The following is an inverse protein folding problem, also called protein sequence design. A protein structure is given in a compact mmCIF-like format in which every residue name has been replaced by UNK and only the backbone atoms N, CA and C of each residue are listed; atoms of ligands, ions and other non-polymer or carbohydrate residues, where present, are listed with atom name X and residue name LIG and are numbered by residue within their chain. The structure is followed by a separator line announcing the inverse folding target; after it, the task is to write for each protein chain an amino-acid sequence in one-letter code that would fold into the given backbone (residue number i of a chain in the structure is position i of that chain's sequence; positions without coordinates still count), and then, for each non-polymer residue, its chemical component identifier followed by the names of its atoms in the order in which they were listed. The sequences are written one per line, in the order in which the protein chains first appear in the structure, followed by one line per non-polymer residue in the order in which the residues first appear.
data_IF_171044392663
#
_entry.id   IF_171044392663
#
_cell.length_a   1.000
_cell.length_b   1.000
_cell.length_c   1.000
_cell.angle_alpha   90.00
_cell.angle_beta   90.00
_cell.angle_gamma   90.00
#
_symmetry.space_group_name_H-M   'P 1'
#
loop_
_entity.id
_entity.type
_entity.pdbx_description
1 polymer ?
#
# COMPACT_ATOMS: atom_id res chain seq x y z
N UNK A 1 -7.64 -28.25 21.12
CA UNK A 1 -8.48 -27.13 20.43
C UNK A 1 -7.84 -26.44 19.02
N UNK A 2 -7.88 -26.74 17.71
CA UNK A 2 -7.16 -25.73 16.81
C UNK A 2 -7.62 -24.47 16.97
N UNK A 3 -6.83 -23.66 16.99
CA UNK A 3 -7.10 -22.10 17.49
C UNK A 3 -7.50 -21.76 15.95
N UNK A 4 -8.64 -21.37 15.90
CA UNK A 4 -9.30 -20.59 14.60
C UNK A 4 -8.58 -19.31 13.92
N UNK A 5 -8.08 -19.58 12.72
CA UNK A 5 -7.28 -18.50 12.59
C UNK A 5 -8.28 -17.48 12.15
N UNK A 6 -7.89 -16.23 12.79
CA UNK A 6 -8.50 -14.79 13.11
C UNK A 6 -8.14 -14.16 11.27
N UNK A 7 -9.18 -13.46 11.16
CA UNK A 7 -8.76 -12.56 9.76
C UNK A 7 -8.48 -11.10 10.33
N UNK A 8 -7.01 -11.06 9.36
CA UNK A 8 -6.57 -10.11 9.26
C UNK A 8 -7.27 -8.77 8.62
N UNK A 9 -7.64 -7.73 8.36
CA UNK A 9 -8.18 -6.55 7.76
C UNK A 9 -7.59 -6.01 7.37
N UNK A 10 -6.64 -5.27 5.97
CA UNK A 10 -5.73 -4.45 5.37
C UNK A 10 -6.52 -3.09 4.72
N UNK A 11 -7.58 -2.85 4.47
CA UNK A 11 -8.18 -1.79 4.43
C UNK A 11 -9.44 -2.12 4.40
N UNK A 12 -10.30 -0.75 4.02
CA UNK A 12 -11.79 -0.58 4.26
C UNK A 12 -12.65 -1.06 2.98
N UNK A 13 -11.63 -2.08 1.77
CA UNK A 13 -12.09 -2.72 0.48
C UNK A 13 -13.66 -3.38 0.97
N UNK A 14 -14.79 -2.91 0.49
CA UNK A 14 -15.92 -3.58 0.59
C UNK A 14 -16.30 -4.98 0.40
N UNK A 15 -15.35 -5.63 -0.57
CA UNK A 15 -15.62 -7.20 -1.10
C UNK A 15 -14.72 -7.99 -0.36
N UNK A 16 -13.85 -7.35 0.43
CA UNK A 16 -12.46 -7.97 1.18
C UNK A 16 -13.20 -7.53 2.97
N UNK A 17 -14.30 -6.71 3.13
CA UNK A 17 -14.80 -6.48 4.48
C UNK A 17 -15.48 -8.01 4.97
N UNK A 18 -15.88 -8.23 6.74
CA UNK A 18 -15.47 -9.31 7.00
C UNK A 18 -17.40 -9.49 7.15
N UNK A 19 -18.31 -10.58 6.78
CA UNK A 19 -19.41 -10.49 6.10
C UNK A 19 -20.21 -10.89 7.26
N UNK A 20 -19.62 -11.87 8.21
CA UNK A 20 -20.36 -11.79 9.27
C UNK A 20 -20.11 -11.31 10.29
N UNK A 21 -21.35 -11.33 11.01
CA UNK A 21 -20.55 -9.96 12.23
C UNK A 21 -20.10 -10.55 13.72
N UNK A 22 -20.00 -12.25 13.57
CA UNK A 22 -18.99 -13.18 14.80
C UNK A 22 -17.86 -13.05 14.06
N UNK A 23 -17.03 -12.77 12.42
CA UNK A 23 -15.72 -12.12 11.50
C UNK A 23 -15.53 -10.92 12.07
N UNK A 24 -16.52 -10.48 12.06
CA UNK A 24 -16.28 -8.80 12.12
C UNK A 24 -15.66 -9.02 13.43
N UNK A 25 -16.27 -8.62 14.50
CA UNK A 25 -15.74 -8.36 15.97
C UNK A 25 -14.47 -9.22 16.35
N UNK A 26 -14.44 -10.35 15.66
CA UNK A 26 -13.17 -11.60 15.82
C UNK A 26 -11.99 -11.09 14.90
N UNK A 27 -12.34 -9.96 13.95
CA UNK A 27 -11.25 -9.95 12.89
C UNK A 27 -10.55 -8.79 14.00
N UNK A 28 -9.10 -8.74 12.91
CA UNK A 28 -7.44 -7.98 13.59
C UNK A 28 -7.84 -6.70 12.30
N UNK A 29 -8.31 -5.88 13.07
CA UNK A 29 -7.85 -4.58 11.71
C UNK A 29 -6.43 -4.02 11.98
N UNK A 30 -5.71 -3.69 10.57
CA UNK A 30 -4.27 -3.38 10.39
C UNK A 30 -4.16 -2.32 10.93
N UNK A 31 -5.37 -1.30 10.71
CA UNK A 31 -5.26 0.24 11.33
C UNK A 31 -6.22 0.58 11.46
N UNK A 32 -6.75 2.45 11.83
CA UNK A 32 -7.90 2.76 11.74
C UNK A 32 -8.53 3.64 10.23
N UNK A 33 -7.36 3.29 9.73
CA UNK A 33 -7.62 3.50 8.25
C UNK A 33 -8.68 2.77 7.30
N UNK A 34 -8.99 1.21 8.29
CA UNK A 34 -10.16 0.25 7.28
C UNK A 34 -11.50 0.76 7.40
N UNK A 35 -11.17 1.61 8.50
CA UNK A 35 -12.89 2.73 8.96
C UNK A 35 -12.82 3.44 8.16
N UNK A 36 -11.85 4.09 7.47
CA UNK A 36 -12.18 5.33 6.56
C UNK A 36 -12.96 5.21 5.40
N UNK A 37 -13.65 5.98 4.93
CA UNK A 37 -14.41 5.69 3.47
C UNK A 37 -14.81 4.33 3.57
N UNK A 38 -14.94 3.67 4.21
CA UNK A 38 -15.87 1.91 4.54
C UNK A 38 -17.38 2.81 4.19
N UNK A 39 -18.14 1.61 3.61
CA UNK A 39 -19.09 1.40 2.95
C UNK A 39 -20.50 0.79 4.40
N UNK A 40 -20.08 0.08 5.10
CA UNK A 40 -20.43 -0.75 6.32
C UNK A 40 -20.57 -0.32 7.62
N UNK A 41 -19.25 0.28 8.01
CA UNK A 41 -19.03 1.34 9.10
C UNK A 41 -18.74 2.75 9.22
N UNK A 42 -18.70 3.58 10.15
CA UNK A 42 -18.56 4.79 10.40
C UNK A 42 -16.85 4.62 10.84
N UNK A 43 -15.79 5.41 10.70
CA UNK A 43 -14.75 5.71 11.11
C UNK A 43 -14.68 5.17 12.85
N UNK A 44 -15.96 6.17 13.56
CA UNK A 44 -15.43 6.50 15.00
C UNK A 44 -16.02 4.85 15.66
N UNK A 45 -16.45 4.47 15.11
CA UNK A 45 -16.87 2.86 15.05
C UNK A 45 -15.72 2.18 15.51
N UNK A 46 -15.00 2.29 14.97
CA UNK A 46 -13.29 1.30 15.47
C UNK A 46 -12.68 1.29 16.67
N UNK A 47 -13.56 1.64 17.70
CA UNK A 47 -12.51 1.90 19.20
C UNK A 47 -13.12 0.27 19.59
N UNK A 48 -14.90 -0.27 19.06
CA UNK A 48 -15.08 -1.47 19.50
C UNK A 48 -14.29 -2.50 18.73
N UNK A 49 -13.35 -2.18 18.08
CA UNK A 49 -12.87 -3.32 17.27
C UNK A 49 -10.77 -3.59 17.60
N UNK A 50 -10.61 -4.65 17.22
CA UNK A 50 -9.08 -4.80 17.51
C UNK A 50 -8.57 -4.35 16.75
N UNK A 51 -7.44 -3.88 16.73
CA UNK A 51 -6.30 -3.00 16.12
C UNK A 51 -4.88 -3.64 16.58
N UNK A 52 -4.77 -3.63 15.31
CA UNK A 52 -2.96 -4.05 15.11
C UNK A 52 -2.00 -2.40 15.79
N UNK A 53 -1.05 -2.84 16.59
CA UNK A 53 -0.09 -1.46 17.15
C UNK A 53 0.61 -1.00 16.09
N UNK A 54 0.06 0.52 16.26
CA UNK A 54 1.24 1.78 15.34
C UNK A 54 2.32 0.84 15.56
N UNK A 55 2.97 1.12 14.67
CA UNK A 55 4.75 1.06 14.52
C UNK A 55 5.09 2.36 14.95
N UNK A 56 4.37 3.71 15.15
CA UNK A 56 4.69 4.99 15.48
C UNK A 56 4.43 4.97 17.15
N UNK A 57 4.87 5.05 18.27
CA UNK A 57 4.75 5.57 19.63
C UNK A 57 4.47 6.59 19.57
N UNK A 58 5.63 7.63 19.59
CA UNK A 58 6.05 8.66 19.74
C UNK A 58 6.73 9.65 18.10
N UNK A 59 6.97 10.96 18.45
CA UNK A 59 7.86 11.71 17.71
C UNK A 59 9.17 10.98 17.93
N UNK A 60 10.19 9.99 18.00
CA UNK A 60 11.22 9.85 17.78
C UNK A 60 11.06 8.63 17.15
N UNK A 61 10.03 7.49 17.06
CA UNK A 61 9.86 6.79 15.86
C UNK A 61 9.50 7.31 14.58
N UNK A 62 8.95 8.01 14.65
CA UNK A 62 8.91 8.80 13.06
C UNK A 62 10.07 9.59 12.59
N UNK A 63 10.65 10.04 13.55
CA UNK A 63 11.82 10.87 13.16
C UNK A 63 12.84 10.00 12.55
N UNK A 64 13.29 8.74 13.92
CA UNK A 64 14.28 7.64 13.12
C UNK A 64 13.63 6.79 11.95
N UNK A 65 12.17 6.74 11.54
CA UNK A 65 11.71 6.39 9.79
C UNK A 65 11.95 7.08 9.39
N UNK A 66 11.69 8.68 9.23
CA UNK A 66 12.11 9.91 8.41
C UNK A 66 13.17 9.60 7.92
N UNK A 67 14.26 9.35 8.81
CA UNK A 67 16.37 9.60 8.64
C UNK A 67 16.49 8.41 7.94
N UNK A 68 15.72 7.15 7.80
CA UNK A 68 16.12 5.94 6.70
C UNK A 68 15.43 6.33 5.70
N UNK A 69 14.27 6.83 5.50
CA UNK A 69 13.13 7.26 4.02
C UNK A 69 14.35 8.50 3.57
N UNK A 70 15.03 9.10 4.19
CA UNK A 70 15.63 9.90 3.86
C UNK A 70 17.13 9.74 2.99
N UNK A 71 17.79 8.19 3.92
CA UNK A 71 18.72 8.07 3.29
C UNK A 71 18.47 6.69 2.04
N UNK A 72 17.32 6.36 2.48
CA UNK A 72 17.07 5.34 1.10
C UNK A 72 16.38 5.86 -0.48
N UNK A 73 15.78 7.29 -0.12
CA UNK A 73 15.82 8.26 -1.37
C UNK A 73 16.69 8.49 -1.84
N UNK A 74 17.80 8.76 -1.52
CA UNK A 74 19.60 9.33 -1.63
C UNK A 74 20.01 7.68 -2.54
N UNK A 75 19.77 6.88 -2.29
CA UNK A 75 20.27 5.59 -2.43
C UNK A 75 19.58 5.27 -3.79
N UNK A 76 17.82 5.17 -3.90
CA UNK A 76 17.33 5.17 -4.88
C UNK A 76 17.26 6.02 -5.87
N UNK A 77 16.98 7.10 -5.95
CA UNK A 77 17.22 8.46 -6.96
C UNK A 77 18.71 7.80 -8.31
N UNK A 78 19.29 7.62 -7.47
CA UNK A 78 20.74 7.04 -8.23
C UNK A 78 20.39 5.88 -9.07
N UNK A 79 20.00 5.11 -9.33
CA UNK A 79 19.49 4.14 -10.21
C UNK A 79 18.29 4.13 -10.54
N UNK A 80 17.22 5.18 -10.35
CA UNK A 80 16.13 5.56 -10.49
C UNK A 80 16.26 6.65 -12.47
N UNK A 81 17.47 7.77 -11.58
CA UNK A 81 17.84 8.64 -12.88
C UNK A 81 18.56 7.47 -13.99
N UNK A 82 19.04 6.56 -13.85
CA UNK A 82 19.52 5.82 -14.61
C UNK A 82 18.41 5.34 -15.47
N UNK A 83 17.82 4.49 -14.84
CA UNK A 83 16.33 3.41 -15.22
C UNK A 83 15.36 4.90 -15.81
N UNK A 84 15.46 6.14 -15.60
CA UNK A 84 14.21 7.48 -16.43
C UNK A 84 15.49 7.68 -17.93
N UNK A 85 16.61 7.50 -17.79
CA UNK A 85 17.42 8.08 -18.82
C UNK A 85 16.94 7.21 -20.10
N UNK A 86 17.23 6.01 -19.30
CA UNK A 86 16.85 4.59 -20.56
C UNK A 86 15.73 4.45 -20.64
N UNK A 87 14.63 4.75 -20.13
CA UNK A 87 13.08 4.53 -20.42
C UNK A 87 12.90 5.32 -20.86
N UNK A 88 13.38 6.68 -21.05
CA UNK A 88 12.55 8.01 -21.93
C UNK A 88 13.77 8.44 -23.23
N UNK A 89 15.17 7.53 -23.36
CA UNK A 89 15.66 7.79 -24.38
C UNK A 89 17.37 8.95 -24.19
N UNK A 90 17.30 9.32 -22.89
CA UNK A 90 17.23 10.97 -22.80
C UNK A 90 19.10 10.01 -21.65
N UNK A 91 19.77 11.42 -21.91
CA UNK A 91 21.22 11.23 -21.26
C UNK A 91 21.21 11.85 -20.07
N UNK A 92 20.34 12.60 -19.18
CA UNK A 92 20.27 13.47 -18.06
C UNK A 92 20.58 13.08 -16.83
N UNK A 93 21.54 14.30 -16.58
CA UNK A 93 22.27 14.13 -15.01
C UNK A 93 21.44 13.67 -13.81
N UNK A 94 21.84 12.80 -12.85
CA UNK A 94 21.46 12.74 -11.70
C UNK A 94 20.81 13.80 -10.87
N UNK A 95 21.74 15.38 -11.32
CA UNK A 95 20.60 15.96 -10.59
C UNK A 95 19.66 16.51 -11.05
N UNK A 96 19.00 16.60 -12.58
CA UNK A 96 17.77 16.80 -13.60
C UNK A 96 16.84 15.87 -12.32
N UNK A 97 17.38 14.70 -13.06
CA UNK A 97 16.17 14.00 -12.37
C UNK A 97 15.64 13.79 -10.70
N UNK A 98 16.52 14.50 -9.80
CA UNK A 98 16.69 14.19 -8.38
C UNK A 98 15.21 15.80 -8.20
N UNK A 99 15.93 16.65 -9.58
CA UNK A 99 14.86 18.12 -8.83
C UNK A 99 13.29 17.38 -9.45
N UNK A 100 13.42 16.92 -10.57
CA UNK A 100 11.71 15.90 -11.15
C UNK A 100 10.88 15.39 -10.23
N UNK A 101 11.84 14.28 -9.52
CA UNK A 101 10.98 13.07 -9.48
C UNK A 101 11.49 13.13 -7.77
N UNK A 102 12.16 13.83 -7.29
CA UNK A 102 12.20 13.68 -5.66
C UNK A 102 10.42 13.94 -5.00
N UNK A 103 9.75 14.62 -5.66
CA UNK A 103 9.00 15.00 -4.61
C UNK A 103 7.87 13.97 -4.24
N UNK A 104 7.63 12.70 -6.04
CA UNK A 104 6.86 11.45 -6.11
C UNK A 104 7.15 10.55 -5.08
N UNK A 105 8.95 10.52 -5.58
CA UNK A 105 9.60 9.59 -4.71
C UNK A 105 9.61 9.41 -3.27
N UNK A 106 9.85 10.87 -2.92
CA UNK A 106 9.52 10.52 -1.17
C UNK A 106 8.12 10.69 -0.54
N UNK A 107 7.32 10.99 -1.56
CA UNK A 107 5.80 10.06 -1.15
C UNK A 107 5.38 8.58 -1.34
N UNK A 108 5.86 8.29 -2.51
CA UNK A 108 5.57 7.25 -2.72
C UNK A 108 7.02 6.02 -1.54
N UNK A 109 7.67 6.20 -1.15
CA UNK A 109 8.50 6.23 0.08
C UNK A 109 8.34 5.88 1.13
N UNK A 110 7.66 6.69 1.52
CA UNK A 110 7.06 6.91 3.06
C UNK A 110 5.69 6.20 2.89
N UNK A 111 5.06 5.86 1.74
CA UNK A 111 3.55 5.10 1.85
C UNK A 111 4.18 3.63 1.42
N UNK A 112 5.30 3.49 1.19
CA UNK A 112 4.98 2.16 0.92
C UNK A 112 6.04 1.63 2.06
N UNK A 113 6.84 2.60 2.87
CA UNK A 113 7.65 2.10 4.00
C UNK A 113 6.71 2.20 5.18
N UNK A 114 5.65 2.84 5.54
CA UNK A 114 4.11 2.63 6.43
C UNK A 114 3.93 1.51 6.10
N UNK A 115 3.65 1.09 5.12
CA UNK A 115 2.60 -0.31 4.45
C UNK A 115 3.35 -1.21 5.10
N UNK A 116 4.96 -1.83 5.06
CA UNK A 116 5.82 -2.21 5.14
C UNK A 116 5.98 -2.21 6.90
N UNK A 117 5.74 -1.27 7.31
CA UNK A 117 6.24 -1.23 9.29
C UNK A 117 4.64 -1.78 9.87
N UNK A 118 3.93 -1.10 9.45
CA UNK A 118 2.25 -2.36 9.69
C UNK A 118 2.36 -3.81 9.57
N UNK A 119 2.93 -4.10 8.26
CA UNK A 119 3.01 -5.44 8.31
C UNK A 119 4.22 -6.32 9.46
N UNK A 120 5.25 -5.12 9.48
CA UNK A 120 5.91 -5.62 10.54
C UNK A 120 5.74 -5.40 12.13
N UNK A 121 4.57 -4.62 12.40
CA UNK A 121 4.11 -4.94 13.51
C UNK A 121 3.20 -5.46 14.00
N UNK A 122 2.66 -6.37 13.18
CA UNK A 122 1.85 -7.45 13.68
C UNK A 122 2.61 -8.13 14.82
N UNK A 123 1.76 -8.46 15.60
CA UNK A 123 2.25 -9.37 16.79
C UNK A 123 1.46 -11.02 16.43
N UNK A 124 2.49 -12.11 17.11
CA UNK A 124 2.43 -13.53 16.70
C UNK A 124 1.12 -13.72 18.38
N UNK A 125 0.06 -13.20 17.78
CA UNK A 125 -1.09 -13.28 18.50
C UNK A 125 -2.13 -14.50 17.63
N UNK A 126 -1.35 -15.20 17.36
CA UNK A 126 -2.04 -16.84 16.74
C UNK A 126 -2.10 -16.72 15.53
N UNK A 127 -2.19 -17.42 14.37
CA UNK A 127 -2.43 -17.56 13.34
C UNK A 127 -3.30 -16.55 12.34
N UNK A 128 -3.44 -16.01 11.73
CA UNK A 128 -3.85 -15.08 10.88
C UNK A 128 -4.04 -15.60 8.96
N UNK A 129 -5.38 -14.92 9.07
CA UNK A 129 -5.53 -15.25 7.38
C UNK A 129 -5.85 -14.14 7.05
N UNK A 130 -5.35 -13.89 5.77
CA UNK A 130 -5.74 -12.34 4.99
C UNK A 130 -5.84 -12.73 3.58
N UNK A 131 -7.17 -12.26 2.76
CA UNK A 131 -6.81 -12.16 1.61
C UNK A 131 -5.98 -11.10 0.98
N UNK A 132 -5.53 -11.68 -0.07
CA UNK A 132 -4.59 -10.82 -1.04
C UNK A 132 -5.07 -10.77 -2.20
N UNK A 133 -4.68 -9.99 -3.01
CA UNK A 133 -5.03 -9.72 -4.53
C UNK A 133 -3.53 -10.14 -4.81
N UNK A 134 -3.63 -10.58 -5.93
CA UNK A 134 -2.86 -11.01 -7.42
C UNK A 134 -2.78 -9.92 -8.91
N UNK A 135 -2.25 -8.84 -8.37
CA UNK A 135 -2.15 -8.18 -9.61
C UNK A 135 -1.56 -8.80 -11.22
N UNK A 136 -2.38 -9.25 -12.06
CA UNK A 136 -1.75 -9.29 -13.41
C UNK A 136 -1.70 -8.33 -14.05
N UNK A 137 -0.32 -7.60 -14.16
CA UNK A 137 -0.42 -6.45 -15.10
C UNK A 137 -0.15 -6.31 -16.32
N UNK A 138 -0.32 -7.87 -16.72
CA UNK A 138 -0.89 -7.80 -18.27
C UNK A 138 -2.41 -7.74 -18.96
N UNK A 139 -3.13 -7.52 -17.82
CA UNK A 139 -5.05 -7.21 -17.64
C UNK A 139 -5.13 -6.09 -17.13
N UNK A 140 -4.46 -5.34 -16.05
CA UNK A 140 -4.90 -4.59 -15.71
C UNK A 140 -3.89 -3.77 -15.48
N UNK A 141 -3.86 -2.24 -15.92
CA UNK A 141 -2.85 -1.48 -15.64
C UNK A 141 -2.89 -0.13 -14.38
N UNK A 142 -2.34 -0.48 -13.52
CA UNK A 142 -1.82 0.03 -11.85
C UNK A 142 -1.10 1.26 -11.80
N UNK A 143 -0.18 1.12 -12.89
CA UNK A 143 0.77 2.42 -13.20
C UNK A 143 -0.02 3.72 -12.73
N UNK A 144 0.49 4.99 -11.81
CA UNK A 144 -0.29 5.99 -11.76
C UNK A 144 0.24 6.71 -12.86
N UNK A 145 -0.61 8.06 -13.37
CA UNK A 145 -0.80 8.48 -15.28
C UNK A 145 0.34 9.94 -14.42
N UNK A 146 0.22 10.43 -13.08
CA UNK A 146 1.06 11.74 -12.95
C UNK A 146 1.77 11.61 -11.38
N UNK A 147 2.37 11.92 -11.02
CA UNK A 147 2.77 12.40 -9.81
C UNK A 147 1.32 12.37 -8.62
N UNK A 148 0.97 13.39 -8.75
CA UNK A 148 -0.37 14.14 -8.43
C UNK A 148 -1.75 12.73 -8.43
N UNK A 149 -1.58 11.94 -9.25
CA UNK A 149 -2.39 10.72 -9.25
C UNK A 149 -2.41 10.00 -8.88
N UNK A 150 -0.17 9.31 -8.69
CA UNK A 150 -0.03 8.42 -7.40
C UNK A 150 -0.14 8.82 -6.20
N UNK A 151 -0.48 10.09 -5.82
CA UNK A 151 -1.25 10.58 -4.63
C UNK A 151 -2.39 10.51 -3.90
N UNK A 152 -2.98 10.91 -5.28
CA UNK A 152 -4.55 10.39 -5.31
C UNK A 152 -5.10 8.89 -4.57
N UNK A 153 -3.97 7.79 -5.84
CA UNK A 153 -4.23 6.50 -5.72
C UNK A 153 -3.97 6.30 -4.10
N UNK A 154 -3.42 6.89 -3.50
CA UNK A 154 -2.59 6.19 -2.61
C UNK A 154 -3.17 6.07 -1.15
N UNK A 155 -4.65 7.05 -1.42
CA UNK A 155 -5.64 7.45 -0.42
C UNK A 155 -6.42 6.62 -0.59
N UNK A 156 -6.72 5.75 -2.16
CA UNK A 156 -7.81 4.90 -2.10
C UNK A 156 -7.86 3.56 -1.38
N UNK A 157 -9.02 2.39 -1.24
CA UNK A 157 -8.59 1.29 -0.23
C UNK A 157 -7.96 0.32 -1.32
N UNK A 158 -8.21 0.23 -3.04
CA UNK A 158 -7.98 -0.50 -3.61
C UNK A 158 -6.35 -0.71 -3.65
N UNK A 159 -5.80 0.94 -4.09
CA UNK A 159 -4.32 0.86 -4.44
C UNK A 159 -3.82 0.62 -3.11
N UNK A 160 -4.53 0.79 -1.87
CA UNK A 160 -3.46 0.47 -0.97
C UNK A 160 -3.38 -1.21 -0.84
N UNK A 161 -4.24 -1.58 -1.16
CA UNK A 161 -4.71 -3.16 -1.19
C UNK A 161 -3.84 -3.98 -2.02
N UNK A 162 -3.53 -3.21 -2.79
CA UNK A 162 -2.50 -4.12 -3.86
C UNK A 162 -0.81 -3.97 -3.56
N UNK A 163 -0.86 -2.82 -2.36
CA UNK A 163 0.39 -2.73 -2.12
C UNK A 163 0.69 -3.60 -0.80
N UNK A 164 -0.06 -3.69 -0.49
CA UNK A 164 -0.16 -5.02 1.17
C UNK A 164 0.03 -5.86 0.76
N UNK A 165 -0.70 -6.05 -0.39
CA UNK A 165 -0.73 -7.53 -1.00
C UNK A 165 0.86 -7.85 -1.62
N UNK A 166 1.05 -7.11 -2.19
CA UNK A 166 2.52 -7.28 -3.05
C UNK A 166 3.71 -7.63 -1.50
N UNK A 167 3.74 -6.34 -0.25
CA UNK A 167 4.44 -6.80 0.66
C UNK A 167 4.26 -7.96 1.16
N UNK A 168 3.09 -8.31 1.58
CA UNK A 168 2.89 -9.83 2.01
C UNK A 168 3.03 -11.11 1.41
N UNK A 169 3.14 -10.79 0.41
CA UNK A 169 3.12 -11.79 -0.86
C UNK A 169 5.15 -11.87 -0.50
N UNK A 170 5.92 -10.82 -0.92
CA UNK A 170 7.29 -10.77 -0.77
C UNK A 170 7.58 -11.47 0.82
N UNK A 171 7.29 -10.57 1.74
CA UNK A 171 7.74 -11.10 3.26
C UNK A 171 6.76 -12.59 3.40
N UNK A 172 6.10 -12.98 2.77
CA UNK A 172 5.72 -14.21 3.42
C UNK A 172 5.66 -14.67 5.34
N UNK A 173 5.28 -14.15 6.21
CA UNK A 173 5.46 -13.87 7.29
C UNK A 173 4.72 -15.43 7.96
N UNK A 174 5.15 -16.28 8.50
CA UNK A 174 5.11 -17.34 9.24
C UNK A 174 3.61 -17.77 9.59
N UNK A 175 3.61 -16.72 10.09
CA UNK A 175 2.47 -16.78 11.14
C UNK A 175 1.05 -16.25 10.50
N UNK A 176 1.11 -16.04 9.17
CA UNK A 176 -0.22 -15.16 8.51
C UNK A 176 -0.09 -16.00 7.20
N UNK A 177 -1.38 -16.73 6.75
CA UNK A 177 -1.84 -16.98 6.11
C UNK A 177 -2.63 -16.76 4.68
N UNK A 178 -1.87 -16.35 3.67
CA UNK A 178 -2.22 -15.83 2.13
C UNK A 178 -3.62 -16.06 1.57
N UNK A 179 -4.67 -15.83 1.30
CA UNK A 179 -5.85 -16.27 0.83
C UNK A 179 -5.62 -15.87 -0.49
N UNK A 180 -5.41 -16.61 -1.65
CA UNK A 180 -5.39 -15.56 -2.90
C UNK A 180 -6.55 -15.24 -3.86
N UNK A 181 -7.39 -13.67 -3.51
CA UNK A 181 -8.52 -13.41 -4.27
C UNK A 181 -8.09 -12.92 -5.57
N UNK A 182 -9.22 -13.25 -6.49
CA UNK A 182 -9.33 -12.97 -8.32
C UNK A 182 -9.41 -11.13 -7.99
N UNK A 183 -8.51 -10.49 -9.56
CA UNK A 183 -8.61 -9.04 -9.85
C UNK A 183 -9.97 -8.72 -10.32
N UNK A 184 -10.93 -9.29 -10.45
CA UNK A 184 -12.33 -8.92 -10.48
C UNK A 184 -12.75 -7.79 -9.75
N UNK A 185 -12.29 -7.88 -8.53
CA UNK A 185 -12.27 -7.08 -7.39
C UNK A 185 -12.19 -5.55 -8.09
N UNK A 186 -11.23 -5.64 -9.07
CA UNK A 186 -10.78 -4.16 -9.59
C UNK A 186 -11.69 -3.44 -10.94
N UNK A 187 -12.87 -3.74 -11.11
CA UNK A 187 -13.94 -3.69 -11.90
C UNK A 187 -13.42 -2.32 -12.53
N UNK A 188 -13.28 -1.11 -11.94
CA UNK A 188 -13.50 0.11 -11.89
C UNK A 188 -12.12 0.97 -11.62
N UNK A 189 -11.09 0.95 -12.51
CA UNK A 189 -9.78 1.63 -13.17
C UNK A 189 -10.27 2.21 -14.39
N UNK A 190 -11.40 3.06 -14.73
CA UNK A 190 -11.61 3.44 -15.98
C UNK A 190 -10.30 3.48 -16.94
N UNK A 191 -9.79 2.79 -17.61
CA UNK A 191 -9.27 3.50 -19.42
C UNK A 191 -9.66 4.79 -19.40
N UNK A 192 -8.93 5.71 -19.54
CA UNK A 192 -8.85 6.91 -19.80
C UNK A 192 -7.57 6.48 -21.15
N UNK A 193 -7.50 6.74 -22.12
CA UNK A 193 -6.13 6.82 -23.32
C UNK A 193 -5.77 7.73 -22.65
N UNK A 194 -4.22 7.36 -22.77
CA UNK A 194 -3.05 8.51 -22.67
C UNK A 194 -2.97 9.25 -24.07
N UNK A 195 -2.52 10.57 -24.00
CA UNK A 195 -2.10 11.35 -25.06
C UNK A 195 -1.04 11.56 -25.18
N UNK A 196 -0.13 12.02 -26.44
CA UNK A 196 1.55 12.23 -26.69
C UNK A 196 1.69 13.38 -25.34
N UNK A 197 0.47 14.12 -25.09
CA UNK A 197 0.23 15.53 -24.46
C UNK A 197 0.63 15.17 -22.40
N UNK A 198 -0.12 14.32 -22.53
CA UNK A 198 -0.20 13.54 -20.88
C UNK A 198 1.54 13.38 -20.61
N UNK A 199 1.83 12.55 -21.50
CA UNK A 199 3.45 11.64 -21.44
C UNK A 199 4.16 13.06 -20.73
N UNK A 200 4.43 14.33 -21.26
CA UNK A 200 5.46 15.01 -21.40
C UNK A 200 4.88 15.81 -19.92
N UNK A 201 3.91 15.90 -19.70
CA UNK A 201 3.52 16.54 -18.00
C UNK A 201 3.58 15.84 -16.94
N UNK A 202 4.37 14.49 -17.26
CA UNK A 202 4.86 13.86 -16.22
C UNK A 202 6.27 13.78 -15.74
N UNK A 203 6.85 14.89 -16.10
CA UNK A 203 7.96 14.88 -15.17
C UNK A 203 8.31 16.64 -15.22
#
# INVERSE_FOLDING_TARGET
MKESSRLLVLTGHPDLWPKAENEEKNALYLGPWCFSRNQFRKFFEQDDFKMASSPYKDWKDVELHWIYISKLHDRIIKALSKYLNDFCGLQESEKFWRIRVSYWLVHWLCSYYDRYLNIKSIKKEGPLTVSIVMTDHSKVDFRPKSCEDSLEQLKEHEYNLIIYSELLNFLKPPSIVLKKESVELFRVFRKQKQTLKSKIHFF
#
